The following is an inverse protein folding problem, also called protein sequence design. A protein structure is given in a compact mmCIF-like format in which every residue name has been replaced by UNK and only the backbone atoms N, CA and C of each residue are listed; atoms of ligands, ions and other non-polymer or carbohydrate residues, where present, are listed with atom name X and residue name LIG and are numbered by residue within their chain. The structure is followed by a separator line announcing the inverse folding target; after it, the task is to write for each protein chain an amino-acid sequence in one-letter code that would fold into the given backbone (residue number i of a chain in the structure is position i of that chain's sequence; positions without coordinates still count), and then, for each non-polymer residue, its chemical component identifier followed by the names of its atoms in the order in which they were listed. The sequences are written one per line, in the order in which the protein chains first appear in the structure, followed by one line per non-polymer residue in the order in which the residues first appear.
data_IF_176775524173
#
_entry.id   IF_176775524173
#
_cell.length_a   1.000
_cell.length_b   1.000
_cell.length_c   1.000
_cell.angle_alpha   90.00
_cell.angle_beta   90.00
_cell.angle_gamma   90.00
#
_symmetry.space_group_name_H-M   'P 1'
#
loop_
_entity.id
_entity.type
_entity.pdbx_description
1 polymer ?
#
# COMPACT_ATOMS: atom_id res chain seq x y z
N UNK A 1 -8.77 6.36 -19.71
CA UNK A 1 -9.86 4.88 -19.32
C UNK A 1 -11.08 5.67 -18.58
N UNK A 2 -11.63 6.20 -18.29
CA UNK A 2 -12.49 7.49 -17.40
C UNK A 2 -13.49 7.12 -19.26
N UNK A 3 -13.16 7.10 -20.07
CA UNK A 3 -13.96 7.32 -21.66
C UNK A 3 -14.59 6.48 -22.02
N UNK A 4 -13.40 5.55 -21.86
CA UNK A 4 -14.38 4.33 -22.27
C UNK A 4 -15.08 3.15 -21.17
N UNK A 5 -14.50 3.65 -19.79
CA UNK A 5 -15.26 2.88 -18.91
C UNK A 5 -16.69 3.19 -18.86
N UNK A 6 -16.81 4.65 -19.10
CA UNK A 6 -18.24 5.53 -19.64
C UNK A 6 -19.02 5.15 -20.67
N UNK A 7 -18.04 4.71 -21.97
CA UNK A 7 -18.79 4.02 -23.45
C UNK A 7 -19.37 2.48 -23.14
N UNK A 8 -18.28 2.04 -22.42
CA UNK A 8 -18.80 0.08 -22.52
C UNK A 8 -17.87 -0.10 -20.51
N UNK A 9 -18.99 -0.19 -20.02
CA UNK A 9 -19.50 -0.48 -18.81
C UNK A 9 -18.96 -1.84 -18.36
N UNK A 10 -17.67 -2.84 -18.93
CA UNK A 10 -18.03 -4.05 -18.63
C UNK A 10 -17.56 -4.95 -17.68
N UNK A 11 -17.90 -5.88 -16.94
CA UNK A 11 -16.67 -6.50 -16.15
C UNK A 11 -15.51 -7.13 -16.54
N UNK A 12 -15.29 -7.41 -17.87
CA UNK A 12 -14.04 -7.75 -18.80
C UNK A 12 -13.07 -6.51 -18.70
N UNK A 13 -13.49 -5.02 -18.47
CA UNK A 13 -12.22 -4.33 -17.34
C UNK A 13 -11.06 -3.65 -19.07
N UNK A 14 -9.95 -3.92 -18.42
CA UNK A 14 -9.05 -3.32 -19.35
C UNK A 14 -8.68 -4.02 -20.57
N UNK A 15 -9.00 -5.33 -20.42
CA UNK A 15 -8.42 -6.20 -22.00
C UNK A 15 -9.78 -5.88 -23.07
N UNK A 16 -10.89 -5.77 -22.10
CA UNK A 16 -12.15 -5.66 -23.32
C UNK A 16 -11.86 -4.41 -23.96
N UNK A 17 -11.56 -3.26 -22.93
CA UNK A 17 -11.23 -1.89 -23.30
C UNK A 17 -10.03 -1.83 -24.71
N UNK A 18 -8.86 -2.75 -24.46
CA UNK A 18 -7.52 -2.78 -25.54
C UNK A 18 -8.26 -3.49 -26.65
N UNK A 19 -8.75 -4.46 -26.39
CA UNK A 19 -9.56 -5.22 -27.91
C UNK A 19 -10.53 -4.05 -28.72
N UNK A 20 -11.04 -3.62 -28.34
CA UNK A 20 -11.78 -2.14 -28.96
C UNK A 20 -11.09 -1.31 -29.30
N UNK A 21 -10.23 -0.73 -28.61
CA UNK A 21 -9.47 0.34 -28.83
C UNK A 21 -8.22 -0.48 -30.15
N UNK A 22 -8.08 -1.25 -30.05
CA UNK A 22 -7.06 -1.80 -31.00
C UNK A 22 -7.99 -2.13 -32.43
N UNK A 23 -9.36 -2.30 -32.71
CA UNK A 23 -10.09 -2.19 -33.83
C UNK A 23 -9.80 -3.78 -34.65
N UNK A 24 -10.68 -3.94 -35.52
CA UNK A 24 -11.13 -5.46 -35.93
C UNK A 24 -9.70 -6.39 -36.61
N UNK A 25 -8.49 -5.43 -36.62
CA UNK A 25 -7.20 -5.73 -37.06
C UNK A 25 -6.49 -6.50 -36.06
N UNK A 26 -6.29 -5.78 -35.03
CA UNK A 26 -5.42 -6.10 -33.97
C UNK A 26 -5.88 -5.93 -32.62
N UNK A 27 -6.97 -5.81 -32.88
CA UNK A 27 -7.93 -6.21 -31.06
C UNK A 27 -7.64 -7.25 -30.49
N UNK A 28 -8.09 -8.64 -31.35
CA UNK A 28 -8.05 -9.73 -30.16
C UNK A 28 -6.23 -10.10 -29.84
N UNK A 29 -5.21 -9.96 -30.63
CA UNK A 29 -3.93 -9.66 -30.18
C UNK A 29 -3.55 -8.61 -28.95
N UNK A 30 -3.94 -7.27 -29.26
CA UNK A 30 -4.11 -6.55 -28.38
C UNK A 30 -4.53 -6.59 -26.59
N UNK A 31 -5.64 -7.35 -27.29
CA UNK A 31 -6.70 -7.34 -25.88
C UNK A 31 -6.17 -8.57 -25.29
N UNK A 32 -5.43 -9.65 -25.77
CA UNK A 32 -4.64 -11.09 -25.37
C UNK A 32 -3.20 -10.91 -24.40
N UNK A 33 -2.71 -9.86 -25.23
CA UNK A 33 -1.26 -9.26 -24.80
C UNK A 33 -1.70 -8.71 -23.09
N UNK A 34 -2.49 -7.67 -23.53
CA UNK A 34 -2.98 -7.04 -22.42
C UNK A 34 -3.59 -7.59 -21.17
N UNK A 35 -4.28 -8.78 -21.50
CA UNK A 35 -4.97 -9.59 -20.21
C UNK A 35 -3.73 -10.27 -19.93
N UNK A 36 -2.92 -11.10 -20.03
CA UNK A 36 -1.33 -11.50 -19.86
C UNK A 36 -0.32 -10.49 -18.76
N UNK A 37 -0.76 -9.35 -19.11
CA UNK A 37 0.10 -8.39 -18.60
C UNK A 37 -0.76 -7.76 -17.37
N UNK A 38 -1.99 -8.09 -17.34
CA UNK A 38 -2.84 -7.58 -16.55
C UNK A 38 -2.50 -9.26 -15.29
N UNK A 39 -2.73 -9.68 -15.92
CA UNK A 39 -2.41 -11.01 -14.99
C UNK A 39 -1.22 -10.47 -14.39
N UNK A 40 -0.10 -10.79 -14.59
CA UNK A 40 0.94 -10.87 -13.70
C UNK A 40 1.05 -9.47 -13.50
N UNK A 41 0.16 -8.50 -13.35
CA UNK A 41 0.47 -7.35 -12.71
C UNK A 41 -0.47 -7.64 -11.33
N UNK A 42 -1.62 -8.17 -11.52
CA UNK A 42 -2.37 -8.45 -9.97
C UNK A 42 -1.46 -10.04 -8.81
N UNK A 43 -0.70 -10.70 -10.28
CA UNK A 43 0.40 -11.63 -9.99
C UNK A 43 1.13 -10.98 -8.37
N UNK A 44 1.87 -10.20 -9.66
CA UNK A 44 3.28 -9.12 -8.39
C UNK A 44 2.55 -8.53 -7.14
N UNK A 45 1.55 -7.69 -7.26
CA UNK A 45 0.69 -7.12 -6.27
C UNK A 45 0.36 -8.01 -5.43
N UNK A 46 0.00 -9.26 -5.50
CA UNK A 46 -0.35 -9.93 -4.59
C UNK A 46 1.20 -10.37 -3.98
N UNK A 47 2.27 -10.89 -4.85
CA UNK A 47 3.37 -11.10 -3.84
C UNK A 47 3.56 -9.94 -2.78
N UNK A 48 3.62 -8.73 -3.63
CA UNK A 48 4.23 -7.10 -2.61
C UNK A 48 3.58 -7.19 -1.67
N UNK A 49 1.87 -7.57 -1.59
CA UNK A 49 1.17 -6.99 -0.41
C UNK A 49 1.79 -8.35 0.38
N UNK A 50 1.74 -9.48 0.27
CA UNK A 50 2.29 -10.63 1.01
C UNK A 50 3.53 -10.06 1.82
N UNK A 51 4.20 -10.13 0.68
CA UNK A 51 5.36 -9.73 1.64
C UNK A 51 5.57 -8.41 2.54
N UNK A 52 5.04 -7.67 2.34
CA UNK A 52 4.81 -6.02 3.58
C UNK A 52 4.46 -6.72 4.36
N UNK A 53 2.87 -7.36 3.96
CA UNK A 53 2.40 -7.85 5.38
C UNK A 53 3.20 -8.46 6.37
N UNK A 54 3.99 -9.41 5.86
CA UNK A 54 4.96 -10.43 6.75
C UNK A 54 6.01 -9.29 7.40
N UNK A 55 6.41 -8.71 6.46
CA UNK A 55 7.30 -7.75 7.15
C UNK A 55 7.22 -6.77 8.50
N UNK A 56 5.80 -6.19 7.99
CA UNK A 56 5.19 -5.99 9.43
C UNK A 56 4.88 -6.83 10.45
N UNK A 57 4.37 -8.14 10.40
CA UNK A 57 4.15 -8.67 11.20
C UNK A 57 5.55 -9.66 12.07
N UNK A 58 6.33 -9.66 11.76
CA UNK A 58 7.77 -9.86 12.19
C UNK A 58 8.51 -8.65 12.82
N UNK A 59 8.25 -7.34 12.03
CA UNK A 59 8.53 -5.94 12.95
C UNK A 59 7.24 -5.67 14.10
N UNK A 60 6.15 -6.56 14.08
CA UNK A 60 5.24 -6.08 15.68
C UNK A 60 5.82 -6.98 16.23
N UNK A 61 6.34 -8.14 16.21
CA UNK A 61 6.82 -9.08 17.31
C UNK A 61 8.01 -8.50 17.46
N UNK A 62 9.13 -8.02 16.80
CA UNK A 62 10.84 -7.36 17.00
C UNK A 62 10.36 -5.97 18.14
N UNK A 63 9.33 -5.26 17.73
CA UNK A 63 9.44 -4.19 18.79
C UNK A 63 8.86 -4.84 20.24
N UNK A 64 8.33 -5.74 20.10
CA UNK A 64 8.00 -6.41 21.44
C UNK A 64 8.93 -6.82 22.81
N UNK A 65 10.05 -7.37 21.42
CA UNK A 65 10.75 -7.97 22.01
C UNK A 65 12.40 -7.81 21.62
N UNK A 66 12.66 -6.26 21.89
CA UNK A 66 13.78 -6.06 21.15
C UNK A 66 14.90 -6.21 21.34
N UNK A 67 15.26 -6.49 22.83
CA UNK A 67 16.34 -7.01 23.20
C UNK A 67 17.02 -8.25 23.35
N UNK A 68 15.76 -9.04 22.73
CA UNK A 68 16.09 -10.93 22.75
C UNK A 68 15.94 -11.52 21.23
N UNK A 69 15.55 -10.48 20.12
CA UNK A 69 15.00 -10.98 19.02
C UNK A 69 15.63 -10.10 17.74
N UNK A 70 16.55 -10.88 16.86
CA UNK A 70 16.91 -10.20 15.84
C UNK A 70 15.94 -10.76 14.83
N UNK A 71 16.06 -9.65 13.85
CA UNK A 71 14.83 -10.64 12.66
C UNK A 71 15.70 -10.95 11.80
N UNK A 72 15.52 -12.19 11.14
CA UNK A 72 15.95 -12.91 10.39
C UNK A 72 14.97 -12.94 9.13
N UNK A 73 15.97 -12.83 8.00
CA UNK A 73 15.06 -13.01 6.25
C UNK A 73 14.12 -14.59 6.46
N UNK A 74 14.67 -15.25 7.37
CA UNK A 74 13.68 -16.47 7.07
C UNK A 74 12.62 -16.19 7.75
N UNK A 75 12.75 -15.59 8.70
CA UNK A 75 11.15 -15.26 9.57
C UNK A 75 10.25 -14.52 8.81
N UNK A 76 10.64 -13.41 7.83
CA UNK A 76 10.04 -12.58 6.84
C UNK A 76 9.15 -14.56 6.16
N UNK A 77 10.04 -14.75 5.40
CA UNK A 77 9.69 -15.92 4.94
C UNK A 77 8.61 -17.01 4.69
N UNK A 78 8.70 -17.58 6.76
CA UNK A 78 7.60 -17.93 7.21
C UNK A 78 6.40 -17.40 7.18
N UNK A 79 6.84 -16.35 7.80
CA UNK A 79 5.62 -15.05 8.06
C UNK A 79 4.80 -15.33 6.35
N UNK A 80 5.11 -14.54 5.32
CA UNK A 80 4.88 -15.25 3.93
C UNK A 80 4.11 -16.13 3.71
N UNK A 81 4.45 -17.38 3.66
CA UNK A 81 3.69 -18.51 3.86
C UNK A 81 2.80 -18.74 4.30
N UNK A 82 2.95 -18.61 5.63
CA UNK A 82 1.45 -17.87 6.49
C UNK A 82 0.60 -17.52 6.10
N UNK A 83 0.78 -16.32 5.71
CA UNK A 83 -0.52 -15.30 5.24
C UNK A 83 -0.72 -15.61 3.92
N UNK A 84 -0.20 -16.01 2.93
CA UNK A 84 -0.50 -16.53 1.53
C UNK A 84 -1.30 -18.02 2.02
N UNK A 85 -0.84 -19.10 3.09
CA UNK A 85 -2.01 -20.16 2.52
C UNK A 85 -2.58 -19.67 3.13
N UNK A 86 -3.36 -19.51 4.90
CA UNK A 86 -4.51 -18.34 5.38
C UNK A 86 -5.49 -17.74 4.42
N UNK A 87 -4.50 -16.74 3.67
CA UNK A 87 -5.59 -15.83 2.34
C UNK A 87 -6.10 -17.07 1.63
N UNK A 88 -5.25 -18.12 0.75
CA UNK A 88 -5.54 -19.12 0.21
C UNK A 88 -7.03 -19.97 0.86
N UNK A 89 -6.90 -20.27 1.98
CA UNK A 89 -7.79 -20.78 3.56
C UNK A 89 -9.15 -20.28 3.41
N UNK A 90 -8.87 -18.85 3.77
CA UNK A 90 -9.84 -17.52 3.39
C UNK A 90 -10.76 -17.79 2.11
N UNK A 91 -9.90 -17.78 0.96
CA UNK A 91 -10.75 -17.30 0.17
C UNK A 91 -11.65 -18.79 -0.22
N UNK A 92 -10.92 -20.00 -0.32
CA UNK A 92 -11.81 -21.37 -0.80
C UNK A 92 -12.71 -21.71 0.17
N UNK A 93 -12.61 -21.44 1.51
CA UNK A 93 -13.55 -21.75 2.80
C UNK A 93 -14.50 -20.83 3.16
N UNK A 94 -14.09 -19.71 2.68
CA UNK A 94 -14.61 -18.44 3.87
C UNK A 94 -15.42 -17.38 3.15
N UNK A 95 -15.26 -17.70 1.85
CA UNK A 95 -15.46 -16.34 0.72
C UNK A 95 -16.98 -15.61 1.02
N UNK A 96 -17.50 -16.13 1.68
CA UNK A 96 -19.41 -15.82 1.91
C UNK A 96 -19.08 -14.51 2.86
N UNK A 97 -18.07 -14.66 3.76
CA UNK A 97 -17.82 -13.21 4.81
C UNK A 97 -16.46 -12.14 4.38
N UNK A 98 -16.50 -12.32 2.82
CA UNK A 98 -15.22 -11.40 1.90
C UNK A 98 -16.09 -10.18 2.05
N UNK A 99 -17.17 -10.11 1.82
CA UNK A 99 -17.92 -8.78 1.67
C UNK A 99 -18.17 -7.86 3.41
N UNK A 100 -17.87 -8.34 3.71
CA UNK A 100 -18.11 -8.27 5.57
C UNK A 100 -16.58 -7.55 5.75
N UNK A 101 -15.81 -8.43 5.34
CA UNK A 101 -14.66 -7.98 5.82
C UNK A 101 -14.31 -6.60 4.91
N UNK A 102 -14.44 -6.27 3.88
CA UNK A 102 -14.26 -5.25 3.01
C UNK A 102 -15.00 -4.32 3.37
N UNK A 103 -16.27 -4.17 4.17
CA UNK A 103 -16.66 -2.85 4.58
C UNK A 103 -16.42 -2.58 5.89
N UNK A 104 -15.69 -3.74 7.17
CA UNK A 104 -14.94 -3.80 8.14
C UNK A 104 -13.93 -3.15 7.66
N UNK A 105 -13.03 -3.44 7.02
CA UNK A 105 -11.82 -3.11 6.34
C UNK A 105 -12.00 -1.29 6.25
N UNK A 106 -12.70 -1.08 5.00
CA UNK A 106 -12.49 0.08 4.73
C UNK A 106 -12.50 1.02 5.56
N UNK A 107 -13.67 0.77 7.06
CA UNK A 107 -13.59 1.98 8.01
C UNK A 107 -12.82 1.76 8.71
N UNK A 108 -11.86 0.66 8.98
CA UNK A 108 -10.55 0.44 9.31
C UNK A 108 -9.41 1.16 8.73
N UNK A 109 -9.45 1.09 7.64
CA UNK A 109 -8.12 2.14 6.94
C UNK A 109 -8.72 3.31 7.31
N UNK A 110 -9.90 4.27 6.82
CA UNK A 110 -9.94 5.24 7.15
C UNK A 110 -9.69 5.65 8.33
N UNK A 111 -10.04 5.20 9.27
CA UNK A 111 -10.18 5.64 10.74
C UNK A 111 -8.80 5.24 10.97
N UNK A 112 -8.10 4.45 10.67
CA UNK A 112 -6.56 3.93 11.39
C UNK A 112 -5.62 4.52 10.51
N UNK A 113 -6.18 5.17 9.26
CA UNK A 113 -4.35 6.33 9.44
C UNK A 113 -4.83 7.59 9.01
N UNK A 114 -6.11 7.99 9.39
CA UNK A 114 -6.11 9.51 9.91
C UNK A 114 -5.53 9.56 11.58
N UNK A 115 -5.60 8.04 12.10
CA UNK A 115 -5.34 8.11 13.61
C UNK A 115 -3.79 8.28 12.98
N UNK A 116 -3.08 7.38 12.31
CA UNK A 116 -1.92 7.20 12.30
C UNK A 116 -1.02 8.49 11.63
N UNK A 117 -1.58 9.36 10.80
CA UNK A 117 -1.19 10.50 10.30
C UNK A 117 -1.44 11.68 11.28
N UNK A 118 -2.09 11.46 12.79
CA UNK A 118 -2.44 12.12 13.64
C UNK A 118 -1.10 12.05 14.61
N UNK A 119 -0.95 10.72 15.01
CA UNK A 119 0.12 10.43 15.58
C UNK A 119 1.61 10.41 15.14
N UNK A 120 1.89 10.39 14.05
CA UNK A 120 2.80 10.89 13.42
C UNK A 120 3.05 12.53 13.62
N UNK A 121 2.31 13.15 13.24
CA UNK A 121 2.45 14.79 13.51
C UNK A 121 2.69 15.02 14.92
N UNK A 122 1.82 14.37 15.75
CA UNK A 122 1.22 15.15 17.25
C UNK A 122 2.54 14.14 17.60
N UNK A 123 2.60 12.87 18.04
CA UNK A 123 3.86 12.71 18.69
C UNK A 123 5.32 12.73 19.02
N UNK A 124 5.50 12.40 17.74
CA UNK A 124 7.35 13.49 17.36
C UNK A 124 7.48 14.32 18.50
N UNK A 125 8.34 14.49 19.10
CA UNK A 125 8.99 16.17 20.00
C UNK A 125 9.81 16.73 19.33
N UNK A 126 10.73 15.99 18.52
CA UNK A 126 11.58 16.67 17.30
C UNK A 126 10.80 16.54 15.98
N UNK A 127 10.72 17.56 15.53
CA UNK A 127 10.52 17.03 14.03
C UNK A 127 11.42 17.73 13.25
N UNK A 128 11.47 16.78 12.28
CA UNK A 128 12.22 17.17 11.08
C UNK A 128 12.84 18.77 10.86
N UNK A 129 13.73 19.13 10.11
CA UNK A 129 13.76 20.93 10.05
C UNK A 129 13.08 21.15 8.58
N UNK A 130 12.15 21.91 8.02
CA UNK A 130 11.58 21.93 7.00
C UNK A 130 12.79 22.26 5.60
N UNK A 131 14.07 22.48 5.87
CA UNK A 131 15.29 21.93 4.91
C UNK A 131 15.40 20.87 4.61
N UNK A 132 15.31 19.59 5.52
CA UNK A 132 15.44 18.53 5.52
C UNK A 132 14.60 17.61 4.95
N UNK A 133 13.17 18.39 5.08
CA UNK A 133 12.03 17.69 4.48
C UNK A 133 12.02 17.89 3.01
N UNK A 134 12.05 19.69 2.19
CA UNK A 134 11.85 19.99 1.13
C UNK A 134 13.04 20.37 0.36
N UNK A 135 14.11 20.34 0.67
CA UNK A 135 15.46 20.65 0.31
C UNK A 135 17.08 19.78 0.40
N UNK A 136 16.67 18.79 1.33
CA UNK A 136 17.97 17.72 1.50
C UNK A 136 17.74 16.59 0.20
N UNK A 137 17.15 17.01 -0.81
CA UNK A 137 16.63 15.36 -1.70
C UNK A 137 18.56 15.06 -1.98
N UNK A 138 18.93 15.86 -2.30
CA UNK A 138 20.41 15.44 -3.00
C UNK A 138 21.39 15.19 -1.85
N UNK A 139 21.10 15.85 -0.87
CA UNK A 139 21.92 15.45 0.71
C UNK A 139 21.70 13.78 1.51
N UNK A 140 20.77 12.95 1.09
CA UNK A 140 19.90 12.02 1.51
C UNK A 140 19.93 10.94 0.27
N UNK A 141 20.42 11.62 -0.86
CA UNK A 141 20.30 10.15 -1.72
C UNK A 141 21.50 9.28 -1.70
N UNK A 142 21.11 7.58 -0.83
CA UNK A 142 21.94 7.30 -0.81
C UNK A 142 21.47 6.29 -1.50
N UNK A 143 21.16 6.29 -2.78
CA UNK A 143 20.85 5.30 -3.93
C UNK A 143 22.29 4.83 -4.88
N UNK A 144 23.53 6.17 -5.13
CA UNK A 144 24.68 6.39 -5.98
C UNK A 144 24.40 6.52 -7.13
N UNK A 145 22.91 6.80 -7.55
CA UNK A 145 22.58 7.16 -8.84
C UNK A 145 22.62 9.31 -8.76
N UNK A 146 22.86 9.79 -9.71
CA UNK A 146 21.89 10.92 -9.66
C UNK A 146 20.45 11.54 -9.46
N UNK A 147 20.50 12.51 -8.96
CA UNK A 147 19.06 12.45 -7.59
C UNK A 147 17.86 12.85 -9.58
N UNK A 148 17.91 12.91 -10.60
CA UNK A 148 16.99 12.44 -11.67
C UNK A 148 16.76 10.86 -11.64
N UNK A 149 17.20 9.89 -11.32
CA UNK A 149 17.45 8.66 -11.80
C UNK A 149 16.73 7.86 -9.57
N UNK A 150 17.35 8.71 -8.96
CA UNK A 150 16.82 8.59 -7.80
C UNK A 150 15.59 8.97 -7.34
N UNK A 151 14.95 10.22 -7.84
CA UNK A 151 13.33 10.63 -8.10
C UNK A 151 12.63 9.98 -9.21
N UNK A 152 13.06 9.00 -10.24
CA UNK A 152 12.25 7.88 -10.83
C UNK A 152 12.43 6.77 -10.24
N UNK A 153 12.80 6.41 -9.09
CA UNK A 153 13.29 5.10 -8.32
C UNK A 153 11.96 5.62 -7.24
N UNK A 154 11.38 6.43 -6.57
CA UNK A 154 10.61 7.42 -5.69
C UNK A 154 9.26 6.95 -6.43
N UNK A 155 9.20 7.60 -7.60
CA UNK A 155 8.16 7.74 -8.63
C UNK A 155 7.46 6.84 -8.78
N UNK A 156 8.28 5.06 -8.69
CA UNK A 156 7.80 3.92 -9.00
C UNK A 156 7.06 2.85 -8.18
N UNK A 157 7.38 3.76 -6.66
CA UNK A 157 6.35 3.31 -5.54
C UNK A 157 5.53 3.75 -5.48
N UNK A 158 4.75 5.36 -5.56
CA UNK A 158 3.94 5.87 -5.83
C UNK A 158 3.18 5.82 -6.95
N UNK A 159 3.74 5.56 -8.39
CA UNK A 159 2.97 4.51 -9.01
C UNK A 159 1.99 3.26 -8.56
N UNK A 160 3.31 2.23 -8.25
CA UNK A 160 2.55 1.73 -7.40
C UNK A 160 1.19 1.23 -6.23
N UNK A 161 1.61 2.31 -5.48
CA UNK A 161 -0.02 2.62 -4.58
C UNK A 161 -1.28 2.60 -5.32
N UNK A 162 -1.42 3.99 -6.72
CA UNK A 162 -2.22 4.47 -7.77
C UNK A 162 -2.73 3.55 -8.05
N UNK A 163 -2.35 2.22 -8.53
CA UNK A 163 -1.99 1.14 -9.90
C UNK A 163 -3.30 0.18 -9.70
N UNK A 164 -4.32 0.51 -9.08
CA UNK A 164 -5.33 -0.52 -8.45
C UNK A 164 -6.73 0.25 -9.00
N UNK A 165 -7.06 1.26 -10.18
CA UNK A 165 -8.49 1.92 -10.74
C UNK A 165 -9.15 0.78 -11.20
N UNK A 166 -8.49 -0.46 -12.19
CA UNK A 166 -9.16 -1.33 -12.65
C UNK A 166 -10.11 -2.39 -11.94
N UNK A 167 -9.60 -2.59 -10.02
CA UNK A 167 -10.47 -2.93 -9.47
C UNK A 167 -11.78 -3.02 -9.08
N UNK A 168 -12.51 -1.52 -9.57
CA UNK A 168 -13.53 -0.60 -9.78
C UNK A 168 -14.80 -1.48 -10.97
N UNK A 169 -13.78 -1.94 -11.83
CA UNK A 169 -13.94 -1.94 -13.55
C UNK A 169 -14.84 -3.10 -13.27
N UNK A 170 -14.19 -4.47 -12.17
CA UNK A 170 -15.07 -5.47 -11.76
C UNK A 170 -16.29 -5.48 -11.03
N UNK A 171 -16.50 -4.15 -10.46
CA UNK A 171 -18.14 -4.33 -9.80
C UNK A 171 -18.68 -3.27 -11.09
N UNK A 172 -18.23 -3.17 -11.80
CA UNK A 172 -19.29 -2.25 -13.00
C UNK A 172 -20.58 -2.85 -13.06
N UNK A 173 -21.00 -4.25 -13.06
CA UNK A 173 -21.97 -4.52 -13.58
C UNK A 173 -23.32 -4.82 -12.11
N UNK A 174 -22.43 -4.75 -11.03
CA UNK A 174 -23.48 -4.00 -10.16
C UNK A 174 -23.80 -2.96 -9.43
N UNK A 175 -23.31 -1.96 -10.05
CA UNK A 175 -23.48 -0.54 -10.22
C UNK A 175 -25.08 -0.29 -10.59
N UNK A 176 -25.95 0.66 -9.85
CA UNK A 176 -26.76 1.18 -10.23
C UNK A 176 -26.73 1.57 -11.47
N UNK A 177 -25.87 2.93 -11.66
CA UNK A 177 -25.69 3.63 -13.58
C UNK A 177 -23.94 3.72 -13.32
N UNK A 178 -23.81 2.57 -13.99
CA UNK A 178 -22.36 2.36 -14.30
C UNK A 178 -21.56 3.70 -15.21
N UNK A 179 -22.26 3.95 -15.86
CA UNK A 179 -21.58 4.76 -17.17
C UNK A 179 -21.41 6.05 -16.53
N UNK A 180 -22.16 6.22 -15.06
CA UNK A 180 -22.09 8.12 -14.55
C UNK A 180 -20.94 7.42 -13.46
N UNK A 181 -21.77 6.50 -12.35
CA UNK A 181 -20.78 6.07 -11.33
C UNK A 181 -19.21 5.86 -11.18
N UNK A 182 -19.08 5.16 -12.09
CA UNK A 182 -17.70 4.38 -12.73
C UNK A 182 -16.68 5.30 -12.65
N UNK A 183 -16.81 6.17 -13.65
CA UNK A 183 -16.03 7.25 -13.82
C UNK A 183 -15.72 8.13 -12.77
N UNK A 184 -16.42 8.30 -11.52
CA UNK A 184 -17.02 9.33 -10.88
C UNK A 184 -16.21 8.93 -9.18
N UNK A 185 -16.40 7.49 -9.53
CA UNK A 185 -15.71 6.49 -8.26
C UNK A 185 -14.02 6.19 -8.51
N UNK A 186 -13.79 6.03 -9.57
CA UNK A 186 -12.23 6.16 -10.20
C UNK A 186 -11.36 7.48 -9.88
N UNK A 187 -12.39 8.48 -10.12
CA UNK A 187 -11.65 9.72 -9.88
C UNK A 187 -11.83 10.34 -8.26
N UNK A 188 -12.73 9.42 -7.59
CA UNK A 188 -12.68 9.82 -5.96
C UNK A 188 -11.67 9.13 -5.18
N UNK A 189 -11.32 7.67 -5.61
CA UNK A 189 -10.32 6.68 -5.41
C UNK A 189 -8.82 7.60 -5.68
N UNK A 190 -9.04 8.23 -6.93
CA UNK A 190 -7.30 8.82 -6.96
C UNK A 190 -7.61 9.53 -6.46
N UNK A 191 -8.16 11.04 -6.18
CA UNK A 191 -8.48 12.09 -5.29
C UNK A 191 -7.67 11.30 -3.68
N UNK A 192 -8.60 10.91 -3.15
CA UNK A 192 -8.58 10.69 -1.79
C UNK A 192 -7.55 9.65 -1.68
N UNK A 193 -6.71 8.96 -2.64
CA UNK A 193 -5.46 8.42 -1.91
C UNK A 193 -4.24 9.20 -2.20
N UNK A 194 -4.26 9.79 -3.05
CA UNK A 194 -3.52 11.34 -3.12
C UNK A 194 -3.48 12.26 -2.37
N UNK A 195 -4.96 12.70 -1.46
CA UNK A 195 -4.87 13.54 -0.62
C UNK A 195 -4.49 12.86 0.81
N UNK A 196 -4.78 11.74 1.17
CA UNK A 196 -3.77 10.68 2.25
C UNK A 196 -2.32 10.34 2.08
N UNK A 197 -2.29 9.73 0.64
CA UNK A 197 -0.97 9.89 0.95
C UNK A 197 0.33 11.00 0.97
N UNK A 198 -0.56 11.89 0.04
CA UNK A 198 0.36 13.11 0.48
C UNK A 198 0.66 13.72 1.55
N UNK A 199 -0.47 13.51 2.97
CA UNK A 199 -0.21 14.08 4.04
C UNK A 199 0.76 13.21 4.55
N UNK A 200 0.01 11.59 4.69
CA UNK A 200 1.11 10.85 5.38
C UNK A 200 2.35 11.48 5.37
N UNK A 201 2.92 10.93 3.88
CA UNK A 201 3.66 11.39 3.23
C UNK A 201 4.70 12.78 4.10
N UNK A 202 4.28 13.81 4.13
CA UNK A 202 4.15 14.95 4.90
C UNK A 202 4.90 14.64 6.39
N UNK A 203 3.44 14.06 7.13
CA UNK A 203 3.74 13.81 8.64
C UNK A 203 4.74 12.43 8.73
N UNK A 204 5.23 11.24 8.20
CA UNK A 204 6.00 10.70 7.80
C UNK A 204 7.36 11.21 7.80
N UNK A 205 7.48 12.04 7.14
CA UNK A 205 8.61 12.90 6.73
C UNK A 205 9.33 13.71 7.91
N UNK A 206 8.11 14.68 8.26
CA UNK A 206 8.71 15.60 9.62
C UNK A 206 9.23 14.21 10.83
N UNK A 207 8.72 13.26 10.94
CA UNK A 207 8.51 12.90 11.93
C UNK A 207 10.30 11.65 12.19
N UNK A 208 10.96 12.07 11.06
CA UNK A 208 12.10 11.12 10.84
C UNK A 208 12.92 11.99 11.62
N UNK A 209 13.78 12.00 12.71
CA UNK A 209 14.75 11.90 13.43
C UNK A 209 16.06 11.52 13.13
N UNK A 210 16.29 10.37 12.23
CA UNK A 210 18.00 9.67 12.30
C UNK A 210 17.66 9.20 11.10
N UNK A 211 17.89 9.34 10.25
CA UNK A 211 17.73 9.20 8.57
C UNK A 211 18.88 7.98 8.60
N UNK A 212 19.91 7.79 9.11
CA UNK A 212 21.07 6.81 9.23
C UNK A 212 20.40 5.25 9.86
N UNK A 213 19.50 5.28 10.86
CA UNK A 213 19.01 4.60 11.32
C UNK A 213 17.84 3.81 10.18
N UNK A 214 17.35 4.59 8.99
CA UNK A 214 16.60 3.55 8.60
C UNK A 214 17.37 2.92 6.85
N UNK A 215 18.86 3.21 7.37
CA UNK A 215 19.31 2.80 5.81
C UNK A 215 20.20 1.77 6.54
N UNK A 216 20.35 1.09 7.51
CA UNK A 216 21.16 -0.03 8.32
C UNK A 216 20.06 -1.43 7.97
N UNK A 217 20.31 -2.66 7.37
CA UNK A 217 20.08 -4.18 7.83
C UNK A 217 19.15 -4.14 6.77
N UNK A 218 20.11 -5.45 6.07
CA UNK A 218 18.88 -6.49 5.30
C UNK A 218 17.66 -7.00 5.66
N UNK A 219 16.79 -6.62 4.54
CA UNK A 219 15.23 -6.45 5.56
C UNK A 219 14.77 -5.51 6.40
N UNK A 220 15.62 -4.49 6.55
CA UNK A 220 14.85 -3.14 7.25
C UNK A 220 13.68 -2.60 6.39
N UNK A 221 12.54 -3.01 7.55
CA UNK A 221 11.38 -2.13 6.82
C UNK A 221 11.39 -0.83 7.85
N UNK A 222 11.79 0.29 6.95
CA UNK A 222 11.86 1.42 7.23
C UNK A 222 10.91 2.31 8.53
N UNK A 223 9.35 1.95 7.71
CA UNK A 223 8.33 2.53 8.51
C UNK A 223 8.70 2.01 10.03
N UNK A 224 9.12 1.15 10.48
CA UNK A 224 9.34 0.79 12.15
C UNK A 224 9.60 1.17 12.95
N UNK A 225 11.50 1.33 11.72
CA UNK A 225 12.37 2.60 12.79
C UNK A 225 11.65 3.99 12.74
N UNK A 226 10.88 4.52 12.16
CA UNK A 226 10.11 5.69 11.80
C UNK A 226 8.90 5.84 12.81
N UNK A 227 8.05 4.90 13.18
CA UNK A 227 7.38 4.78 13.88
C UNK A 227 7.81 4.57 15.64
N UNK A 228 9.24 3.92 15.33
CA UNK A 228 9.54 3.83 16.93
C UNK A 228 9.99 5.18 17.30
N UNK A 229 10.41 5.74 16.47
CA UNK A 229 11.79 6.88 16.53
C UNK A 229 10.00 8.08 16.85
N UNK A 230 9.30 8.60 15.80
CA UNK A 230 8.28 9.11 16.19
C UNK A 230 6.87 8.67 18.04
N UNK A 231 7.25 8.06 18.35
CA UNK A 231 7.10 7.24 19.68
C UNK A 231 7.93 7.51 20.88
N UNK A 232 9.03 7.43 20.67
CA UNK A 232 10.09 7.50 21.80
C UNK A 232 9.66 8.90 22.23
N UNK A 233 9.67 8.99 23.60
CA UNK A 233 9.18 9.75 25.05
C UNK A 233 11.00 10.90 24.67
N UNK A 234 10.42 11.97 25.53
CA UNK A 234 11.50 12.84 25.87
C UNK A 234 12.71 12.66 26.95
N UNK A 235 12.49 11.70 27.26
CA UNK A 235 13.91 11.06 27.93
C UNK A 235 14.45 9.69 27.32
N UNK A 236 14.55 9.53 25.99
CA UNK A 236 14.82 8.12 25.56
C UNK A 236 14.15 7.03 25.46
N UNK A 237 13.12 6.86 26.19
CA UNK A 237 11.91 5.52 26.53
C UNK A 237 11.10 5.17 25.52
N UNK A 238 11.32 4.26 25.12
CA UNK A 238 10.57 3.96 23.68
C UNK A 238 9.31 3.35 23.94
N UNK A 239 8.34 3.49 23.53
CA UNK A 239 6.66 3.02 23.47
C UNK A 239 6.74 2.24 22.49
N UNK A 240 6.74 0.60 22.88
CA UNK A 240 6.67 -0.40 22.42
C UNK A 240 5.49 -0.44 21.81
N UNK A 241 4.51 -0.34 22.61
CA UNK A 241 2.62 -0.12 22.76
C UNK A 241 2.54 0.68 21.77
N UNK A 242 2.79 2.25 21.52
CA UNK A 242 2.21 2.42 20.65
C UNK A 242 3.17 2.62 18.98
N UNK A 243 4.19 1.79 19.09
CA UNK A 243 4.56 1.56 17.65
C UNK A 243 4.11 0.24 17.04
N UNK A 244 3.39 -0.33 18.28
CA UNK A 244 2.71 -1.89 18.08
C UNK A 244 1.36 -1.47 16.87
N UNK A 245 0.74 -0.58 18.29
CA UNK A 245 -0.47 -0.12 17.60
C UNK A 245 -0.77 0.78 16.42
N UNK A 246 0.83 1.25 15.55
CA UNK A 246 0.65 2.20 14.39
C UNK A 246 0.60 0.90 13.36
N UNK A 247 1.70 -0.40 13.56
CA UNK A 247 2.06 -1.36 13.03
C UNK A 247 0.71 -2.44 12.97
N UNK A 248 0.19 -2.31 13.74
CA UNK A 248 -1.49 -3.56 13.68
C UNK A 248 -2.05 -2.41 12.53
N UNK A 249 -2.29 -1.15 12.93
CA UNK A 249 -3.27 -0.39 11.58
C UNK A 249 -2.87 -0.74 10.72
N UNK A 250 -2.12 -0.55 9.90
CA UNK A 250 -0.59 -0.71 8.85
C UNK A 250 -1.20 -2.04 8.16
N UNK A 251 -1.04 -3.53 9.37
CA UNK A 251 -1.20 -4.54 9.19
C UNK A 251 -2.89 -4.52 8.42
N UNK A 252 -3.45 -3.91 9.08
CA UNK A 252 -5.29 -4.36 8.78
C UNK A 252 -5.51 -3.62 7.73
N UNK A 253 -5.23 -2.13 7.05
CA UNK A 253 -5.57 -1.88 5.91
C UNK A 253 -4.66 -2.42 4.97
N UNK A 254 -3.41 -3.50 4.64
CA UNK A 254 -2.93 -3.73 3.59
C UNK A 254 -3.99 -5.47 3.91
N UNK A 255 -4.61 -6.14 4.38
CA UNK A 255 -5.25 -7.13 4.58
C UNK A 255 -6.56 -6.95 4.00
N UNK A 256 -7.28 -5.63 3.97
CA UNK A 256 -8.56 -5.11 3.19
C UNK A 256 -8.09 -4.89 1.49
N UNK A 257 -7.08 -5.04 1.22
CA UNK A 257 -6.96 -4.83 -0.50
C UNK A 257 -7.06 -6.50 -0.96
N UNK A 258 -6.40 -7.34 0.11
CA UNK A 258 -6.39 -8.60 -0.08
C UNK A 258 -7.78 -9.48 -0.25
N UNK A 259 -8.82 -8.67 -0.16
CA UNK A 259 -10.55 -9.26 -0.07
C UNK A 259 -10.61 -9.51 -1.71
N UNK A 260 -11.67 -10.91 -1.97
CA UNK A 260 -11.62 -10.61 -2.96
C UNK A 260 -13.01 -9.98 -3.35
N UNK A 261 -13.13 -9.34 -4.27
CA UNK A 261 -14.36 -9.00 -4.91
C UNK A 261 -15.80 -9.29 -4.48
N UNK A 262 -16.80 -9.17 -3.76
CA UNK A 262 -17.94 -9.77 -3.71
C UNK A 262 -18.45 -9.91 -5.41
N UNK A 263 -19.42 -11.07 -5.44
CA UNK A 263 -20.12 -11.69 -6.21
C UNK A 263 -21.14 -11.76 -6.14
#
# INVERSE_FOLDING_TARGET
MAKLASSVPTAGGVYHWATIAGGPRWGRVLGFFTGWINFYGWLFSLASLLQISSNVAVSMYAVWNWDHYVSQPFHVYIGYLIILWGSAGFVIFANRYAPYTQHAGTIFVLIGGVITIIVLAAMPKQHASSHFVWLSFDENNATGWPGGVAFLLGVLNGAFTIGTPDSVTHMAEEMPHPKKDLPKAILLQILLGFVYAFCFAIALSYAITDITALQGGFNSFPLTNIYVQATTNSTGIRNPGAAFGLLFIMLGCIEDILGPCPR
#
